data_IF_787227700860
#
_entry.id   IF_787227700860
#
_cell.length_a   1.000
_cell.length_b   1.000
_cell.length_c   1.000
_cell.angle_alpha   90.00
_cell.angle_beta   90.00
_cell.angle_gamma   90.00
#
_symmetry.space_group_name_H-M   'P 1'
#
loop_
_entity.id
_entity.type
_entity.pdbx_description
1 polymer ?
#
# COMPACT_ATOMS: atom_id res chain seq x y z
N UNK A 1 -7.82 -26.01 -8.47
CA UNK A 1 -6.72 -24.86 -8.86
C UNK A 1 -7.03 -23.69 -8.56
N UNK A 2 -6.44 -22.86 -7.30
CA UNK A 2 -7.03 -21.67 -7.45
C UNK A 2 -5.82 -20.33 -8.22
N UNK A 3 -6.87 -19.26 -8.34
CA UNK A 3 -6.31 -18.41 -9.13
C UNK A 3 -5.83 -17.13 -8.65
N UNK A 4 -4.56 -16.46 -8.56
CA UNK A 4 -4.05 -15.91 -7.90
C UNK A 4 -3.37 -14.65 -8.31
N UNK A 5 -3.70 -13.61 -8.36
CA UNK A 5 -2.70 -12.36 -8.95
C UNK A 5 -1.24 -12.12 -8.14
N UNK A 6 -0.11 -11.82 -8.75
CA UNK A 6 1.34 -11.36 -8.11
C UNK A 6 1.03 -10.16 -9.19
N UNK A 7 1.30 -8.96 -8.29
CA UNK A 7 1.02 -7.68 -9.71
C UNK A 7 2.10 -6.79 -8.75
N UNK A 8 2.20 -6.05 -9.72
CA UNK A 8 3.61 -5.31 -9.74
C UNK A 8 3.64 -3.98 -10.61
N UNK A 9 2.76 -2.68 -9.64
CA UNK A 9 2.61 -1.43 -10.07
C UNK A 9 3.86 -0.90 -10.28
N UNK A 10 4.38 -0.13 -11.16
CA UNK A 10 5.54 0.31 -11.67
C UNK A 10 5.26 2.22 -12.36
N UNK A 11 6.32 2.57 -11.82
CA UNK A 11 6.66 3.76 -13.08
C UNK A 11 8.10 4.53 -13.34
N UNK A 12 8.86 3.36 -13.03
CA UNK A 12 10.31 3.33 -13.03
C UNK A 12 10.61 1.97 -13.86
N UNK A 13 12.02 2.47 -14.46
CA UNK A 13 12.86 0.87 -14.40
C UNK A 13 12.50 -0.10 -13.41
N UNK A 14 12.70 -1.56 -13.75
CA UNK A 14 12.23 -2.37 -12.55
C UNK A 14 12.53 -3.85 -13.35
N UNK A 15 13.50 -3.53 -14.35
CA UNK A 15 13.49 -5.07 -15.05
C UNK A 15 14.28 -6.30 -14.46
N UNK A 16 15.47 -6.12 -13.45
CA UNK A 16 15.71 -6.75 -12.35
C UNK A 16 14.70 -7.55 -11.60
N UNK A 17 14.02 -6.09 -10.69
CA UNK A 17 12.59 -7.18 -10.27
C UNK A 17 11.59 -7.82 -10.59
N UNK A 18 11.27 -7.44 -11.98
CA UNK A 18 10.43 -8.10 -12.98
C UNK A 18 11.13 -9.61 -13.61
N UNK A 19 12.35 -10.01 -13.10
CA UNK A 19 12.70 -11.34 -13.23
C UNK A 19 13.16 -11.83 -12.24
N UNK A 20 12.96 -11.34 -10.75
CA UNK A 20 12.65 -11.96 -9.51
C UNK A 20 11.36 -12.21 -9.51
N UNK A 21 10.40 -11.32 -9.64
CA UNK A 21 9.04 -11.81 -9.60
C UNK A 21 8.35 -13.10 -10.72
N UNK A 22 8.99 -12.76 -11.95
CA UNK A 22 8.40 -14.08 -12.52
C UNK A 22 9.21 -15.69 -12.05
N UNK A 23 10.21 -15.34 -11.32
CA UNK A 23 10.80 -16.58 -10.85
C UNK A 23 9.85 -17.03 -9.42
N UNK A 24 9.58 -15.72 -8.83
CA UNK A 24 8.02 -15.99 -7.51
C UNK A 24 7.20 -16.72 -7.87
N UNK A 25 6.54 -16.49 -9.15
CA UNK A 25 5.11 -16.92 -9.81
C UNK A 25 5.56 -18.21 -10.12
N UNK A 26 6.42 -18.48 -10.76
CA UNK A 26 7.32 -19.99 -11.31
C UNK A 26 7.17 -20.77 -10.04
N UNK A 27 7.71 -20.70 -8.97
CA UNK A 27 7.89 -21.19 -7.90
C UNK A 27 6.53 -21.17 -6.74
N UNK A 28 5.95 -20.36 -6.90
CA UNK A 28 4.51 -20.95 -6.52
C UNK A 28 3.50 -21.69 -7.11
N UNK A 29 3.44 -21.39 -8.85
CA UNK A 29 2.94 -23.31 -9.45
C UNK A 29 3.58 -24.47 -9.19
N UNK A 30 5.16 -24.71 -9.21
CA UNK A 30 5.54 -25.74 -8.67
C UNK A 30 5.28 -26.19 -7.53
N UNK A 31 5.01 -25.21 -6.35
CA UNK A 31 4.82 -25.61 -4.61
C UNK A 31 3.62 -25.66 -4.60
N UNK A 32 2.51 -25.08 -4.74
CA UNK A 32 1.03 -24.85 -4.59
C UNK A 32 0.24 -25.71 -5.98
N UNK A 33 -1.29 -25.63 -5.55
CA UNK A 33 -2.07 -25.98 -6.50
C UNK A 33 -2.69 -24.78 -6.84
N UNK A 34 -1.95 -24.05 -7.20
CA UNK A 34 -2.74 -22.40 -7.87
C UNK A 34 -2.17 -21.80 -9.56
N UNK A 35 -3.01 -21.56 -9.82
CA UNK A 35 -2.61 -20.96 -11.18
C UNK A 35 -2.30 -18.79 -10.97
N UNK A 36 -0.78 -18.82 -11.56
CA UNK A 36 -0.38 -17.25 -11.22
C UNK A 36 -0.70 -16.54 -12.32
N UNK A 37 -1.55 -15.48 -12.27
CA UNK A 37 -1.73 -14.49 -13.28
C UNK A 37 -0.36 -13.29 -12.63
N UNK A 38 0.54 -13.02 -13.42
CA UNK A 38 1.59 -11.77 -13.19
C UNK A 38 1.02 -10.56 -13.46
N UNK A 39 0.64 -9.39 -12.76
CA UNK A 39 0.23 -8.13 -13.10
C UNK A 39 0.87 -7.19 -13.33
N UNK A 40 1.79 -6.53 -14.33
CA UNK A 40 2.58 -5.87 -14.42
C UNK A 40 1.73 -4.52 -14.93
N UNK A 41 1.41 -3.35 -14.01
CA UNK A 41 1.09 -1.76 -14.48
C UNK A 41 2.11 -0.90 -14.59
N UNK A 42 2.06 -0.90 -15.80
CA UNK A 42 3.54 0.05 -16.05
C UNK A 42 3.07 1.14 -16.86
N UNK A 43 3.35 2.72 -15.99
CA UNK A 43 3.61 3.85 -16.07
C UNK A 43 4.33 4.35 -16.13
N UNK A 44 5.52 3.71 -16.63
CA UNK A 44 7.40 4.25 -16.99
C UNK A 44 7.42 4.80 -18.07
N UNK A 45 8.61 5.03 -18.49
CA UNK A 45 9.27 5.40 -19.77
C UNK A 45 9.83 4.28 -20.26
N UNK A 46 9.82 3.46 -19.71
CA UNK A 46 10.88 1.91 -19.47
C UNK A 46 10.17 0.33 -20.13
N UNK A 47 9.04 1.16 -20.37
CA UNK A 47 8.21 0.11 -20.83
C UNK A 47 8.68 -1.63 -21.68
N UNK A 48 9.13 -0.77 -22.74
CA UNK A 48 9.93 -1.99 -23.57
C UNK A 48 10.97 -2.79 -23.59
N UNK A 49 11.55 -2.58 -22.38
CA UNK A 49 12.65 -2.77 -21.31
C UNK A 49 12.28 -4.16 -20.56
N UNK A 50 10.89 -3.65 -20.11
CA UNK A 50 10.64 -4.24 -18.91
C UNK A 50 9.43 -5.50 -19.96
N UNK A 51 9.04 -5.33 -21.09
CA UNK A 51 8.18 -5.83 -22.06
C UNK A 51 9.46 -7.26 -22.80
N UNK A 52 10.14 -6.85 -22.49
CA UNK A 52 11.70 -7.76 -23.13
C UNK A 52 11.74 -9.01 -21.77
N UNK A 53 11.68 -8.63 -20.76
CA UNK A 53 11.58 -9.77 -19.47
C UNK A 53 10.56 -10.06 -19.75
N UNK A 54 9.61 -9.85 -20.02
CA UNK A 54 8.02 -10.42 -19.45
C UNK A 54 8.10 -11.21 -20.87
N UNK A 55 8.46 -11.46 -21.75
CA UNK A 55 7.92 -11.96 -22.96
C UNK A 55 8.32 -13.36 -23.32
N UNK A 56 7.08 -14.37 -23.64
CA UNK A 56 7.24 -15.71 -23.46
C UNK A 56 7.04 -15.97 -22.89
N UNK A 57 6.15 -15.33 -21.22
CA UNK A 57 5.64 -15.96 -20.12
C UNK A 57 4.38 -16.13 -20.16
N UNK A 58 3.42 -17.35 -20.09
CA UNK A 58 2.03 -17.38 -19.85
C UNK A 58 1.66 -16.54 -18.96
N UNK A 59 0.13 -15.96 -18.99
CA UNK A 59 -0.67 -15.19 -18.23
C UNK A 59 0.13 -14.61 -17.59
N UNK A 60 0.95 -13.44 -18.19
CA UNK A 60 1.49 -12.28 -18.20
C UNK A 60 0.69 -10.97 -18.49
N UNK A 61 -0.12 -10.14 -17.71
CA UNK A 61 -0.29 -8.83 -18.26
C UNK A 61 0.26 -7.67 -18.36
N UNK A 62 1.13 -7.18 -18.81
CA UNK A 62 2.05 -6.18 -18.87
C UNK A 62 0.74 -4.70 -19.76
N UNK A 63 0.53 -3.76 -18.59
CA UNK A 63 -1.02 -2.74 -18.59
C UNK A 63 0.55 -1.85 -19.22
N UNK A 64 0.64 -1.21 -20.05
CA UNK A 64 1.07 0.36 -20.15
C UNK A 64 -0.13 1.30 -19.75
N UNK A 65 -0.13 2.72 -19.75
CA UNK A 65 -0.95 3.83 -19.27
C UNK A 65 -2.28 3.74 -20.11
N UNK A 66 -2.28 3.20 -21.51
CA UNK A 66 -3.17 3.42 -22.40
C UNK A 66 -4.49 2.39 -22.04
N UNK A 67 -3.25 0.94 -22.01
CA UNK A 67 -4.37 0.12 -21.57
C UNK A 67 -4.92 0.14 -20.43
N UNK A 68 -4.29 0.42 -19.41
CA UNK A 68 -5.01 0.21 -18.31
C UNK A 68 -6.36 1.56 -18.21
N UNK A 69 -5.99 2.58 -18.88
CA UNK A 69 -7.21 3.39 -19.12
C UNK A 69 -8.15 3.11 -19.79
N UNK A 70 -8.30 1.78 -21.20
CA UNK A 70 -8.89 1.61 -21.79
C UNK A 70 -9.68 0.52 -20.83
N UNK A 71 -9.10 -0.09 -19.91
CA UNK A 71 -9.48 -1.48 -19.35
C UNK A 71 -10.42 -0.18 -18.71
N UNK A 72 -10.22 0.54 -17.85
CA UNK A 72 -10.57 1.41 -16.57
C UNK A 72 -12.03 1.87 -16.96
N UNK A 73 -11.84 2.58 -18.32
CA UNK A 73 -13.34 3.08 -18.50
C UNK A 73 -14.33 2.11 -19.39
N UNK A 74 -13.64 0.98 -19.90
CA UNK A 74 -14.74 -0.05 -20.06
C UNK A 74 -15.62 -0.69 -18.52
N UNK A 75 -14.77 -0.78 -17.63
CA UNK A 75 -15.34 -1.06 -16.21
C UNK A 75 -16.28 -0.07 -16.18
N UNK A 76 -16.05 1.33 -15.94
CA UNK A 76 -16.54 2.51 -15.41
C UNK A 76 -18.10 2.40 -16.31
N UNK A 77 -17.90 2.25 -17.77
CA UNK A 77 -19.58 2.24 -18.19
C UNK A 77 -20.25 1.14 -17.90
N UNK A 78 -19.57 0.01 -17.38
CA UNK A 78 -20.26 -1.54 -17.24
C UNK A 78 -20.97 -1.10 -15.69
N UNK A 79 -20.17 -0.41 -14.88
CA UNK A 79 -20.43 -0.14 -13.20
C UNK A 79 -21.99 0.66 -13.18
N UNK A 80 -21.90 1.43 -14.26
CA UNK A 80 -23.40 2.36 -13.93
C UNK A 80 -23.31 3.36 -13.33
N UNK A 81 -21.69 3.63 -12.25
CA UNK A 81 -21.53 4.81 -11.46
C UNK A 81 -22.22 5.72 -11.70
N UNK A 82 -22.83 6.99 -10.77
CA UNK A 82 -23.09 7.73 -10.91
C UNK A 82 -22.76 8.97 -11.49
N UNK A 83 -21.00 9.14 -11.29
CA UNK A 83 -19.77 10.17 -11.73
C UNK A 83 -18.94 9.38 -12.61
N UNK A 84 -19.09 8.71 -13.37
CA UNK A 84 -17.83 7.71 -14.28
C UNK A 84 -16.63 8.88 -14.69
N UNK A 85 -16.84 10.57 -14.74
CA UNK A 85 -15.36 10.98 -15.04
C UNK A 85 -14.47 11.24 -13.66
N UNK A 86 -15.47 11.39 -12.82
CA UNK A 86 -14.92 11.34 -11.19
C UNK A 86 -14.10 9.63 -11.01
N UNK A 87 -14.52 8.96 -11.32
CA UNK A 87 -14.55 7.57 -10.89
C UNK A 87 -12.83 7.74 -11.91
N UNK A 88 -12.74 7.50 -12.74
CA UNK A 88 -11.83 7.97 -14.24
C UNK A 88 -10.51 8.29 -13.30
N UNK A 89 -10.78 9.70 -13.07
CA UNK A 89 -10.13 11.42 -12.61
C UNK A 89 -9.11 10.12 -11.24
N UNK A 90 -10.34 9.32 -10.34
CA UNK A 90 -9.39 9.08 -8.73
C UNK A 90 -8.63 7.59 -8.87
N UNK A 91 -9.05 7.19 -10.61
CA UNK A 91 -8.48 5.80 -10.86
C UNK A 91 -7.13 5.76 -11.24
N UNK A 92 -7.15 6.52 -12.40
CA UNK A 92 -6.00 7.27 -12.72
C UNK A 92 -5.82 8.59 -13.13
N UNK A 93 -5.30 9.18 -12.05
CA UNK A 93 -4.84 10.65 -11.91
C UNK A 93 -3.48 10.47 -12.36
N UNK A 94 -3.72 11.90 -12.83
CA UNK A 94 -2.11 12.47 -13.54
C UNK A 94 -1.53 12.43 -12.78
N UNK A 95 -1.45 12.56 -11.37
CA UNK A 95 -0.03 12.14 -10.27
C UNK A 95 0.35 11.10 -9.54
N UNK A 96 0.92 11.20 -9.03
CA UNK A 96 1.22 9.58 -8.30
C UNK A 96 0.34 9.95 -7.10
N UNK A 97 -0.16 8.36 -7.07
CA UNK A 97 -0.83 7.67 -6.16
C UNK A 97 -0.72 5.97 -6.10
N UNK A 98 -0.54 5.81 -4.71
CA UNK A 98 -0.26 4.46 -4.50
C UNK A 98 -1.58 3.64 -4.60
N UNK A 99 -2.92 4.52 -3.90
CA UNK A 99 -3.60 3.65 -3.40
C UNK A 99 -4.61 3.39 -4.67
N UNK A 100 -4.67 4.79 -5.94
CA UNK A 100 -4.93 4.54 -6.95
C UNK A 100 -4.57 3.40 -8.12
N UNK A 101 -3.06 3.24 -8.14
CA UNK A 101 -2.56 2.13 -8.89
C UNK A 101 -2.90 0.53 -8.29
N UNK A 102 -2.84 0.64 -7.05
CA UNK A 102 -3.15 -0.45 -6.16
C UNK A 102 -4.64 -0.97 -6.69
N UNK A 103 -5.92 0.10 -6.09
CA UNK A 103 -7.58 -0.22 -7.04
C UNK A 103 -7.13 -0.49 -8.35
N UNK A 104 -6.18 -0.11 -9.16
CA UNK A 104 -6.30 -0.83 -10.40
C UNK A 104 -6.25 -1.95 -10.94
N UNK A 105 -5.09 -2.24 -9.64
CA UNK A 105 -4.55 -3.73 -9.98
C UNK A 105 -5.33 -4.81 -9.31
N UNK A 106 -6.52 -4.43 -8.16
CA UNK A 106 -7.84 -4.74 -7.58
C UNK A 106 -8.76 -5.26 -8.51
N UNK A 107 -9.31 -4.37 -9.33
CA UNK A 107 -10.19 -4.28 -10.88
C UNK A 107 -9.87 -5.94 -11.69
N UNK A 108 -8.31 -5.63 -12.34
CA UNK A 108 -7.64 -6.27 -13.12
C UNK A 108 -7.81 -7.79 -12.12
N UNK A 109 -7.27 -7.63 -11.20
CA UNK A 109 -7.14 -9.28 -10.54
C UNK A 109 -8.71 -9.85 -10.95
N UNK A 110 -9.50 -9.10 -9.94
CA UNK A 110 -11.28 -9.31 -10.21
C UNK A 110 -11.75 -9.65 -11.70
N UNK A 111 -10.96 -9.06 -12.57
CA UNK A 111 -11.31 -9.26 -14.22
C UNK A 111 -10.62 -10.79 -14.95
N UNK A 112 -9.44 -10.98 -14.38
CA UNK A 112 -9.04 -12.05 -14.57
C UNK A 112 -9.79 -13.47 -13.47
N UNK A 113 -10.51 -13.30 -12.58
CA UNK A 113 -11.22 -14.58 -11.82
C UNK A 113 -10.12 -14.68 -10.74
N UNK A 114 -8.91 -13.86 -10.09
CA UNK A 114 -8.22 -14.11 -8.92
C UNK A 114 -8.95 -14.01 -7.85
N UNK A 115 -8.52 -14.95 -6.84
CA UNK A 115 -9.00 -15.27 -5.76
C UNK A 115 -8.50 -14.06 -4.59
N UNK A 116 -7.27 -13.72 -4.35
CA UNK A 116 -6.35 -13.12 -4.19
C UNK A 116 -5.16 -12.34 -4.76
N UNK A 117 -4.89 -11.03 -4.34
CA UNK A 117 -3.59 -10.13 -4.68
C UNK A 117 -2.89 -9.84 -4.13
N UNK A 118 -1.44 -10.42 -4.81
CA UNK A 118 -0.12 -10.41 -4.05
C UNK A 118 0.54 -9.16 -4.84
N UNK A 119 0.56 -8.33 -3.13
CA UNK A 119 1.49 -6.72 -3.82
C UNK A 119 3.12 -6.93 -3.93
N UNK A 120 3.79 -6.78 -5.05
CA UNK A 120 5.35 -6.43 -4.47
C UNK A 120 5.47 -4.95 -5.20
N UNK A 121 6.44 -4.50 -4.28
CA UNK A 121 7.05 -2.67 -5.31
C UNK A 121 8.29 -3.56 -6.09
N UNK A 122 8.02 -2.00 -6.99
CA UNK A 122 9.29 -2.37 -8.16
C UNK A 122 10.49 -2.15 -7.56
N UNK A 123 11.02 -1.72 -6.67
CA UNK A 123 12.11 -0.96 -5.94
C UNK A 123 12.35 -2.08 -4.45
N UNK A 124 12.11 -3.23 -5.13
CA UNK A 124 12.12 -4.56 -3.81
C UNK A 124 13.51 -5.35 -4.63
N UNK A 125 13.85 -6.51 -4.01
CA UNK A 125 14.42 -7.80 -4.55
C UNK A 125 14.39 -8.59 -3.32
N UNK A 126 13.99 -9.89 -3.31
CA UNK A 126 13.97 -10.78 -2.48
C UNK A 126 15.39 -11.42 -1.52
N UNK A 127 15.24 -11.96 -0.77
CA UNK A 127 16.38 -12.16 -0.11
C UNK A 127 17.07 -13.53 -0.06
N UNK A 128 18.93 -13.98 0.03
CA UNK A 128 18.74 -15.32 -0.06
C UNK A 128 19.18 -15.84 0.95
N UNK A 129 18.98 -17.17 1.15
CA UNK A 129 19.50 -18.02 2.80
C UNK A 129 19.58 -19.42 2.04
N UNK A 130 20.81 -19.94 2.07
CA UNK A 130 21.35 -21.28 2.06
C UNK A 130 21.46 -21.18 0.81
N UNK A 131 21.56 -20.07 -0.32
CA UNK A 131 21.60 -20.17 -1.49
C UNK A 131 20.63 -20.14 -2.60
N UNK A 132 19.22 -20.04 -1.80
CA UNK A 132 17.97 -20.39 -2.08
C UNK A 132 17.45 -18.67 -2.10
N UNK A 133 16.41 -18.39 -3.30
CA UNK A 133 15.25 -17.61 -2.94
C UNK A 133 14.33 -17.68 -1.95
N UNK A 134 13.98 -16.34 -0.96
CA UNK A 134 13.26 -16.88 0.11
C UNK A 134 11.96 -15.97 -0.80
N UNK A 135 11.60 -16.49 -0.80
CA UNK A 135 9.92 -15.80 -1.62
C UNK A 135 8.74 -15.68 -0.56
N UNK A 136 8.01 -14.63 -0.82
CA UNK A 136 7.10 -14.56 0.55
C UNK A 136 5.77 -14.85 -0.02
N UNK A 137 5.25 -15.63 -1.20
CA UNK A 137 4.45 -15.98 -1.56
C UNK A 137 4.31 -17.44 -1.31
N UNK A 138 5.20 -17.98 -0.75
CA UNK A 138 5.77 -19.16 0.24
C UNK A 138 5.01 -19.20 1.29
N UNK A 139 4.83 -18.14 2.15
CA UNK A 139 4.49 -18.07 3.63
C UNK A 139 2.30 -17.28 3.28
N UNK A 140 2.47 -16.66 2.68
CA UNK A 140 1.29 -16.04 1.98
C UNK A 140 0.26 -17.46 1.44
N UNK A 141 0.92 -18.41 0.38
CA UNK A 141 -0.08 -19.58 0.17
C UNK A 141 -0.25 -20.51 1.07
N UNK A 142 0.35 -21.03 2.29
CA UNK A 142 -0.35 -21.42 3.25
C UNK A 142 -1.12 -21.49 4.23
N UNK A 143 -1.29 -20.23 3.93
CA UNK A 143 -2.84 -19.62 4.96
C UNK A 143 -3.77 -18.55 4.20
N UNK A 144 -3.85 -17.67 2.99
CA UNK A 144 -4.22 -16.95 2.92
C UNK A 144 -5.68 -17.62 2.06
N UNK A 145 -6.91 -17.14 2.50
CA UNK A 145 -7.88 -17.33 2.00
C UNK A 145 -8.67 -18.86 2.90
N UNK A 146 -7.97 -18.89 3.56
CA UNK A 146 -8.47 -20.36 4.27
C UNK A 146 -9.00 -20.37 6.17
N UNK A 147 -9.73 -21.04 6.14
CA UNK A 147 -9.89 -21.18 7.69
C UNK A 147 -9.07 -20.77 8.58
N UNK A 148 -9.48 -20.03 9.53
CA UNK A 148 -7.54 -19.79 10.79
C UNK A 148 -7.52 -21.05 10.77
N UNK A 149 -7.98 -21.94 11.33
CA UNK A 149 -7.95 -23.03 11.67
C UNK A 149 -6.44 -24.23 11.02
N UNK A 150 -7.17 -23.52 9.50
CA UNK A 150 -6.12 -24.29 8.44
C UNK A 150 -4.98 -23.50 8.30
N UNK A 151 -4.43 -22.35 8.63
CA UNK A 151 -3.53 -21.24 8.43
C UNK A 151 -2.33 -22.53 8.79
N UNK A 152 -1.28 -22.81 8.10
CA UNK A 152 0.02 -23.28 8.81
C UNK A 152 1.19 -21.99 9.16
N UNK A 153 1.32 -21.83 10.65
CA UNK A 153 1.88 -20.86 10.57
C UNK A 153 2.60 -21.57 11.56
N UNK A 154 3.89 -20.85 12.06
CA UNK A 154 5.08 -21.64 13.47
C UNK A 154 4.88 -20.66 14.89
N UNK A 155 3.43 -20.03 14.95
CA UNK A 155 3.04 -19.39 15.65
C UNK A 155 1.19 -19.25 15.66
N UNK A 156 0.52 -19.65 17.34
CA UNK A 156 -0.71 -19.09 16.59
C UNK A 156 -1.11 -18.30 17.64
N UNK A 157 -1.90 -16.56 17.59
CA UNK A 157 -2.25 -15.96 19.24
C UNK A 157 -3.12 -15.72 18.65
N UNK A 158 -3.80 -16.02 17.75
CA UNK A 158 -5.26 -15.78 17.33
C UNK A 158 -6.61 -15.78 18.53
N UNK A 159 -7.17 -14.63 18.37
CA UNK A 159 -8.70 -15.72 19.06
C UNK A 159 -9.48 -16.79 19.27
N UNK A 160 -9.46 -17.20 19.66
CA UNK A 160 -10.17 -18.94 19.44
C UNK A 160 -11.30 -18.54 18.81
N UNK A 161 -12.32 -17.48 19.20
CA UNK A 161 -13.30 -17.25 18.70
C UNK A 161 -13.70 -16.66 16.94
N UNK A 162 -12.19 -16.69 16.39
CA UNK A 162 -11.99 -16.43 15.36
C UNK A 162 -11.66 -17.72 14.31
N UNK A 163 -11.64 -18.62 15.05
CA UNK A 163 -10.85 -19.87 14.51
C UNK A 163 -11.35 -20.65 13.00
N UNK A 164 -12.63 -20.59 12.81
CA UNK A 164 -13.59 -20.10 11.62
C UNK A 164 -13.53 -19.05 11.01
N UNK A 165 -13.09 -17.95 11.00
CA UNK A 165 -13.19 -16.95 10.07
C UNK A 165 -11.69 -16.97 8.84
N UNK A 166 -12.26 -16.31 8.00
CA UNK A 166 -10.93 -16.62 6.82
C UNK A 166 -9.97 -15.45 6.86
N UNK A 167 -8.83 -16.48 6.86
CA UNK A 167 -7.75 -14.95 6.92
C UNK A 167 -7.41 -14.15 5.69
N UNK A 168 -7.77 -12.57 5.67
CA UNK A 168 -7.89 -12.10 4.95
C UNK A 168 -6.63 -11.12 4.36
N UNK A 169 -5.84 -11.43 5.06
CA UNK A 169 -4.21 -10.74 5.25
C UNK A 169 -2.77 -11.81 5.21
N UNK A 170 -1.70 -11.57 4.34
CA UNK A 170 -0.95 -12.46 4.85
C UNK A 170 0.42 -10.97 4.54
N UNK A 171 1.43 -10.94 5.50
CA UNK A 171 2.37 -10.17 5.19
C UNK A 171 3.88 -10.00 5.57
N UNK A 172 4.30 -9.45 5.61
CA UNK A 172 5.87 -8.88 6.07
C UNK A 172 6.21 -7.65 5.90
N UNK A 173 7.20 -7.42 7.05
CA UNK A 173 7.94 -6.00 6.54
C UNK A 173 9.53 -5.98 5.05
N UNK A 174 9.96 -5.52 5.66
CA UNK A 174 11.32 -5.33 4.88
C UNK A 174 12.32 -5.31 5.53
N UNK A 175 13.81 -6.02 4.83
CA UNK A 175 15.11 -5.63 5.05
C UNK A 175 16.00 -4.36 4.28
N UNK A 176 17.02 -3.55 5.05
CA UNK A 176 17.63 -2.76 4.00
C UNK A 176 16.92 -1.74 4.21
N UNK A 177 17.30 -0.34 3.46
CA UNK A 177 16.84 0.46 3.83
C UNK A 177 15.24 1.42 4.09
N UNK A 178 15.27 2.12 5.43
CA UNK A 178 13.95 3.16 5.67
C UNK A 178 13.21 2.88 4.86
N UNK A 179 12.03 2.77 5.21
CA UNK A 179 10.98 2.98 4.03
C UNK A 179 10.42 4.55 3.81
N UNK A 180 10.87 5.30 4.62
CA UNK A 180 10.53 7.26 4.68
C UNK A 180 12.09 7.59 4.27
N UNK A 181 12.40 8.78 3.55
CA UNK A 181 13.84 8.91 3.55
C UNK A 181 14.03 9.88 4.63
N UNK A 182 14.37 9.06 5.78
CA UNK A 182 14.57 10.16 6.72
C UNK A 182 15.89 9.51 7.95
N UNK A 183 16.81 8.49 6.75
CA UNK A 183 17.92 7.75 7.26
C UNK A 183 19.28 8.88 7.54
N UNK A 184 19.37 10.06 6.25
CA UNK A 184 20.19 11.47 6.86
C UNK A 184 19.79 12.11 7.91
N UNK A 185 19.10 12.29 8.50
CA UNK A 185 18.68 13.04 9.92
C UNK A 185 18.33 11.91 11.02
N UNK A 186 18.62 10.45 11.05
CA UNK A 186 17.92 10.01 12.40
C UNK A 186 19.05 10.17 13.46
N UNK A 187 20.16 10.72 13.35
CA UNK A 187 21.15 11.19 14.31
C UNK A 187 21.20 12.71 14.83
N UNK A 188 20.15 13.34 14.29
CA UNK A 188 19.58 14.78 14.36
C UNK A 188 18.73 14.97 15.29
N UNK A 189 19.41 16.25 16.15
CA UNK A 189 18.38 16.09 17.39
C UNK A 189 16.93 16.28 17.14
N UNK A 190 16.42 16.87 16.11
CA UNK A 190 14.56 17.19 15.41
C UNK A 190 14.06 15.87 14.70
N UNK A 191 14.87 14.42 14.96
CA UNK A 191 14.76 13.68 14.26
C UNK A 191 13.51 13.05 15.02
N UNK A 192 13.47 13.09 16.27
CA UNK A 192 11.85 12.15 16.67
C UNK A 192 10.93 13.30 16.66
N UNK A 193 11.22 14.87 17.10
CA UNK A 193 10.23 15.70 16.78
C UNK A 193 9.52 15.67 15.65
N UNK A 194 10.51 15.39 14.37
CA UNK A 194 9.45 15.15 12.90
C UNK A 194 8.68 14.06 13.18
N UNK A 195 9.08 12.90 13.49
CA UNK A 195 8.55 11.68 12.99
C UNK A 195 7.31 11.62 14.59
N UNK A 196 7.39 11.99 15.36
CA UNK A 196 6.44 12.15 15.91
C UNK A 196 4.99 13.06 15.95
N UNK A 197 5.13 13.96 14.82
CA UNK A 197 4.01 14.01 14.29
C UNK A 197 3.30 13.54 13.67
N UNK A 198 3.82 12.41 13.06
CA UNK A 198 2.31 11.21 13.27
C UNK A 198 1.85 10.89 14.21
N UNK A 199 1.89 10.56 15.44
CA UNK A 199 1.57 10.15 16.52
C UNK A 199 -0.29 10.68 16.48
N UNK A 200 -1.19 10.69 17.10
CA UNK A 200 -2.66 11.01 17.37
C UNK A 200 -1.97 12.30 18.73
N UNK A 201 -3.57 13.37 18.30
CA UNK A 201 -3.31 14.30 18.83
C UNK A 201 -3.06 14.08 20.70
N UNK A 202 -3.57 13.38 20.73
CA UNK A 202 -4.00 12.83 22.62
C UNK A 202 -3.35 11.94 22.37
N UNK A 203 -2.04 11.31 21.94
CA UNK A 203 -0.73 10.39 22.59
C UNK A 203 0.09 10.99 23.58
N UNK A 204 0.36 10.14 24.37
CA UNK A 204 1.00 10.71 25.56
C UNK A 204 2.41 10.21 24.99
N UNK A 205 3.14 10.55 25.84
CA UNK A 205 4.89 11.02 25.58
C UNK A 205 5.30 9.66 25.30
N UNK A 206 4.92 8.63 26.10
CA UNK A 206 5.75 7.38 26.03
C UNK A 206 5.40 6.71 24.50
N UNK A 207 3.90 6.97 24.33
CA UNK A 207 3.45 6.31 23.09
C UNK A 207 4.40 7.00 21.81
N UNK A 208 4.46 8.54 21.86
CA UNK A 208 5.43 9.38 20.81
C UNK A 208 6.38 8.55 20.88
N UNK A 209 7.62 8.05 21.84
CA UNK A 209 8.17 7.73 21.76
C UNK A 209 8.93 6.78 21.61
N UNK A 210 8.00 5.70 21.57
CA UNK A 210 8.09 3.85 21.14
C UNK A 210 7.58 4.09 19.88
N UNK A 211 6.63 5.03 19.55
CA UNK A 211 6.61 5.34 18.19
C UNK A 211 7.74 5.85 16.87
N UNK A 212 8.26 6.52 17.67
CA UNK A 212 9.94 7.16 17.05
C UNK A 212 10.53 5.96 17.18
N UNK A 213 10.71 5.40 17.87
CA UNK A 213 11.59 4.23 17.71
C UNK A 213 11.53 2.93 16.95
N UNK A 214 9.90 2.96 16.56
CA UNK A 214 9.99 1.66 15.85
C UNK A 214 9.66 1.93 14.39
N UNK A 215 9.19 3.35 14.19
CA UNK A 215 8.33 3.55 13.03
C UNK A 215 9.65 3.66 11.64
N UNK A 216 9.41 3.34 10.28
CA UNK A 216 9.88 3.46 9.58
C UNK A 216 11.40 2.38 9.34
N UNK A 217 11.26 1.75 10.39
CA UNK A 217 12.63 1.08 10.70
C UNK A 217 12.36 -0.72 10.34
N UNK A 218 13.19 -1.00 9.46
CA UNK A 218 13.56 -2.53 8.40
C UNK A 218 13.17 -3.70 9.64
N UNK A 219 13.33 -4.76 9.45
CA UNK A 219 13.37 -5.85 10.03
C UNK A 219 14.91 -6.54 10.24
N UNK A 220 15.40 -7.72 10.81
CA UNK A 220 16.10 -8.46 10.90
C UNK A 220 16.32 -9.68 9.95
N UNK A 221 17.51 -10.07 9.03
CA UNK A 221 17.38 -10.70 7.99
C UNK A 221 16.67 -12.30 8.24
N UNK A 222 16.77 -12.70 7.37
CA UNK A 222 15.73 -14.35 6.91
C UNK A 222 17.15 -15.12 8.00
N UNK A 223 16.46 -16.03 8.99
CA UNK A 223 17.51 -17.13 9.48
C UNK A 223 16.80 -18.54 9.43
N UNK A 224 15.47 -18.55 8.94
CA UNK A 224 15.06 -19.86 9.25
C UNK A 224 13.26 -18.98 9.05
N UNK A 225 12.34 -19.91 8.81
CA UNK A 225 10.76 -19.21 8.86
C UNK A 225 10.42 -19.42 9.92
N UNK A 226 9.52 -17.95 10.29
CA UNK A 226 8.95 -17.43 11.53
C UNK A 226 7.61 -16.91 10.81
N UNK A 227 6.38 -17.56 11.34
CA UNK A 227 5.10 -16.78 11.17
C UNK A 227 3.77 -16.64 12.21
N UNK A 228 3.27 -15.74 12.67
CA UNK A 228 1.97 -15.94 13.41
C UNK A 228 1.12 -15.54 12.72
N UNK A 229 -0.17 -16.67 13.05
CA UNK A 229 -1.41 -16.28 12.64
C UNK A 229 -1.99 -15.45 13.97
N UNK A 230 -2.58 -14.25 13.85
CA UNK A 230 -2.87 -13.04 14.72
C UNK A 230 -4.24 -12.16 14.31
N UNK A 231 -4.50 -11.13 14.73
CA UNK A 231 -4.97 -10.00 13.78
C UNK A 231 -3.87 -9.20 13.75
N UNK A 232 -3.51 -9.08 12.42
CA UNK A 232 -1.87 -8.14 11.79
C UNK A 232 -1.85 -7.07 12.97
N UNK A 233 -0.33 -6.31 13.54
CA UNK A 233 -0.60 -4.84 13.96
C UNK A 233 -0.17 -4.52 12.30
N UNK A 234 -0.81 -3.03 12.00
CA UNK A 234 -0.55 -2.36 10.35
C UNK A 234 0.93 -1.75 11.02
N UNK A 235 1.93 -1.55 12.13
CA UNK A 235 3.12 -1.24 11.80
C UNK A 235 3.88 -2.42 11.75
N UNK A 236 3.99 -3.37 11.45
CA UNK A 236 4.77 -4.88 11.36
C UNK A 236 4.70 -5.26 9.94
N UNK A 237 4.00 -4.85 8.77
CA UNK A 237 3.91 -5.25 7.19
C UNK A 237 4.17 -4.14 6.78
N UNK A 238 4.81 -3.88 5.79
CA UNK A 238 4.71 -3.07 4.45
C UNK A 238 4.24 -3.45 3.02
N UNK A 239 3.67 -2.68 2.65
CA UNK A 239 3.12 -2.71 1.29
C UNK A 239 3.67 -3.30 0.56
N UNK A 240 4.85 -3.26 0.55
CA UNK A 240 5.90 -3.26 -0.63
C UNK A 240 5.60 -5.65 -0.57
N UNK A 241 5.39 -5.91 0.72
CA UNK A 241 5.04 -7.39 0.67
C UNK A 241 3.80 -8.02 1.27
N UNK A 242 2.86 -7.64 1.08
CA UNK A 242 1.63 -8.23 1.57
C UNK A 242 0.69 -8.82 0.35
N UNK A 243 0.04 -9.37 0.94
CA UNK A 243 -1.38 -10.56 0.03
C UNK A 243 -2.64 -9.86 0.68
N UNK A 244 -4.07 -10.22 -0.05
CA UNK A 244 -4.96 -9.78 0.26
C UNK A 244 -6.09 -11.06 -0.09
N UNK A 245 -7.40 -11.29 0.49
CA UNK A 245 -8.26 -11.78 -0.05
C UNK A 245 -9.62 -11.61 0.87
N UNK A 246 -10.53 -11.55 -0.73
CA UNK A 246 -11.90 -10.94 -0.16
C UNK A 246 -11.68 -9.56 -0.12
N UNK A 247 -10.86 -8.73 0.95
CA UNK A 247 -11.33 -7.54 1.58
C UNK A 247 -11.06 -6.54 0.33
N UNK A 248 -10.31 -6.78 -0.96
CA UNK A 248 -9.82 -5.95 -1.55
C UNK A 248 -10.88 -5.66 -2.63
N UNK A 249 -11.93 -6.77 -2.80
CA UNK A 249 -12.74 -6.51 -3.56
C UNK A 249 -14.00 -5.70 -2.82
N UNK A 250 -13.59 -5.62 -1.34
CA UNK A 250 -15.31 -4.93 -0.29
C UNK A 250 -14.48 -3.08 -0.29
N UNK A 251 -13.12 -2.82 -0.57
CA UNK A 251 -12.82 -1.57 0.25
C UNK A 251 -11.89 -1.05 -0.79
N UNK A 252 -11.53 -0.55 -1.57
CA UNK A 252 -10.59 0.75 -2.28
C UNK A 252 -9.98 1.34 -1.42
N UNK A 253 -8.67 1.15 -2.00
CA UNK A 253 -7.39 2.58 -0.87
C UNK A 253 -7.80 3.91 -1.58
N UNK A 254 -7.41 4.88 -0.71
CA UNK A 254 -7.68 5.91 -0.43
C UNK A 254 -7.18 6.55 -2.04
N UNK A 255 -7.42 7.03 -3.18
CA UNK A 255 -6.73 7.58 -4.07
C UNK A 255 -6.00 8.54 -3.97
N UNK A 256 -5.22 9.44 -2.83
CA UNK A 256 -4.77 10.75 -2.74
C UNK A 256 -3.57 10.71 -3.47
N UNK A 257 -3.73 11.26 -4.22
CA UNK A 257 -1.97 12.42 -5.01
C UNK A 257 -1.15 12.64 -4.09
N UNK A 258 0.09 12.33 -4.28
CA UNK A 258 1.66 13.00 -4.05
C UNK A 258 1.56 12.74 -2.41
N UNK A 259 1.28 11.50 -1.49
CA UNK A 259 0.98 11.66 -0.67
C UNK A 259 1.93 9.92 -0.45
N UNK A 260 2.40 9.37 0.87
CA UNK A 260 2.66 7.64 1.27
C UNK A 260 1.40 7.33 2.04
N UNK A 261 1.80 5.98 2.27
CA UNK A 261 1.05 5.61 3.53
C UNK A 261 -0.39 5.24 3.22
N UNK A 262 -1.05 6.22 2.00
CA UNK A 262 -2.79 5.73 2.03
C UNK A 262 -2.95 4.60 1.56
N UNK A 263 -2.31 3.71 0.61
CA UNK A 263 -1.94 2.60 0.43
C UNK A 263 -2.24 1.32 1.53
N UNK A 264 -1.80 1.75 2.68
CA UNK A 264 -1.74 0.51 4.23
C UNK A 264 -3.29 1.01 4.59
N UNK A 265 -4.37 1.57 4.27
CA UNK A 265 -5.69 1.61 4.61
C UNK A 265 -6.00 0.36 4.71
N UNK A 266 -6.61 -0.88 4.28
CA UNK A 266 -6.44 -2.14 3.62
C UNK A 266 -6.19 -2.94 5.66
N UNK A 267 -4.72 -2.83 5.79
CA UNK A 267 -4.15 -3.21 6.26
C UNK A 267 -4.85 -3.16 8.33
N UNK A 268 -5.06 -1.54 7.89
CA UNK A 268 -6.10 -0.60 8.98
C UNK A 268 -6.92 -1.36 9.43
N UNK A 269 -7.85 -1.54 8.25
CA UNK A 269 -9.41 -2.21 7.99
C UNK A 269 -9.62 -3.52 8.45
N UNK A 270 -8.04 -4.61 8.03
CA UNK A 270 -7.96 -5.79 8.86
C UNK A 270 -7.69 -5.84 10.29
N UNK A 271 -6.80 -4.93 11.06
CA UNK A 271 -6.62 -4.47 12.11
C UNK A 271 -7.58 -4.47 13.22
N UNK A 272 -8.76 -3.20 12.64
CA UNK A 272 -9.81 -2.75 13.45
C UNK A 272 -10.76 -3.45 13.12
N UNK A 273 -11.25 -4.71 12.48
CA UNK A 273 -12.28 -5.17 11.87
C UNK A 273 -12.19 -6.38 13.31
N UNK A 274 -10.65 -6.87 13.48
CA UNK A 274 -10.15 -7.45 14.31
C UNK A 274 -10.58 -9.42 12.74
N UNK A 275 -9.90 -8.84 11.67
CA UNK A 275 -9.69 -10.15 10.69
C UNK A 275 -8.26 -10.94 10.93
N UNK A 276 -8.50 -12.21 10.69
CA UNK A 276 -7.44 -13.00 10.95
C UNK A 276 -6.60 -12.83 9.90
N UNK A 277 -5.52 -12.63 10.08
CA UNK A 277 -3.76 -12.11 9.44
C UNK A 277 -2.55 -13.06 9.66
N UNK A 278 -1.89 -13.64 8.76
CA UNK A 278 -0.36 -13.90 9.10
C UNK A 278 0.52 -12.46 8.75
N UNK A 279 1.41 -12.72 10.20
CA UNK A 279 2.63 -12.07 10.02
C UNK A 279 3.58 -12.72 9.57
N UNK A 280 4.55 -12.98 8.63
CA UNK A 280 5.78 -13.48 8.45
C UNK A 280 6.99 -12.67 8.17
N UNK A 281 8.11 -13.49 7.76
CA UNK A 281 9.61 -12.72 8.26
C UNK A 281 10.51 -13.09 6.79
N UNK A 282 9.66 -13.62 5.98
CA UNK A 282 9.97 -13.85 4.38
C UNK A 282 10.24 -12.41 4.41
N UNK A 283 10.90 -11.30 4.27
CA UNK A 283 11.08 -10.04 4.25
C UNK A 283 11.35 -9.47 2.49
N UNK A 284 10.64 -8.35 2.62
CA UNK A 284 11.63 -8.15 1.32
C UNK A 284 12.77 -7.25 1.01
N UNK A 285 13.47 -6.78 0.48
CA UNK A 285 14.92 -6.43 0.40
C UNK A 285 14.43 -4.65 -0.35
N UNK A 286 14.40 -3.53 0.82
CA UNK A 286 13.97 -2.41 0.28
C UNK A 286 15.31 -1.48 -0.37
N UNK A 287 15.08 -0.82 -1.31
CA UNK A 287 16.29 0.05 -1.20
C UNK A 287 15.56 1.16 -2.29
N UNK A 288 16.53 2.34 -1.94
CA UNK A 288 15.52 3.61 -2.89
C UNK A 288 16.66 3.81 -3.99
N UNK A 289 16.02 4.08 -5.14
CA UNK A 289 16.31 4.37 -6.51
C UNK A 289 17.24 6.03 -6.53
N UNK A 290 17.82 5.70 -7.47
CA UNK A 290 18.82 7.23 -7.87
C UNK A 290 17.75 8.41 -7.95
N UNK A 291 16.71 8.56 -8.76
CA UNK A 291 16.13 9.43 -9.01
C UNK A 291 15.32 10.07 -7.74
N UNK A 292 15.11 8.87 -6.56
CA UNK A 292 14.80 9.46 -5.64
C UNK A 292 15.75 10.33 -4.61
N UNK A 293 16.58 9.81 -4.58
CA UNK A 293 17.69 10.74 -3.98
C UNK A 293 18.39 11.73 -4.65
N UNK A 294 17.98 12.41 -5.81
CA UNK A 294 17.80 13.56 -6.84
C UNK A 294 17.56 14.09 -6.31
N UNK A 295 18.08 16.22 -5.73
CA UNK A 295 17.20 17.23 -5.33
C UNK A 295 15.66 17.20 -5.56
N UNK A 296 15.35 16.89 -6.71
CA UNK A 296 13.77 17.19 -7.12
C UNK A 296 13.40 15.57 -6.34
N UNK A 297 13.34 14.63 -6.32
CA UNK A 297 13.18 13.99 -6.10
C UNK A 297 12.77 13.63 -4.54
N UNK A 298 14.10 13.72 -3.84
CA UNK A 298 13.94 14.41 -2.40
C UNK A 298 13.05 15.49 -2.17
N UNK A 299 12.85 16.26 -2.65
CA UNK A 299 11.83 17.57 -2.39
C UNK A 299 10.55 16.86 -2.29
N UNK A 300 10.18 16.24 -3.92
CA UNK A 300 9.03 15.90 -4.18
C UNK A 300 8.73 14.59 -2.85
N UNK A 301 9.27 14.00 -2.65
CA UNK A 301 9.01 13.13 -1.29
C UNK A 301 8.93 12.92 -0.28
N UNK A 302 9.74 14.52 0.10
CA UNK A 302 9.47 15.08 1.72
C UNK A 302 8.08 15.67 1.77
N UNK A 303 7.96 16.61 0.51
CA UNK A 303 6.57 16.42 0.46
C UNK A 303 5.05 15.74 0.55
N UNK A 304 5.40 14.64 -0.35
CA UNK A 304 4.86 13.50 -0.08
C UNK A 304 4.26 13.12 1.72
N UNK A 305 5.62 13.13 2.04
CA UNK A 305 5.59 12.56 3.83
C UNK A 305 4.76 14.03 4.81
N UNK A 306 4.91 15.01 4.40
CA UNK A 306 4.40 16.45 4.77
C UNK A 306 3.01 16.04 4.48
N UNK A 307 2.22 15.79 3.22
CA UNK A 307 0.91 15.10 2.87
C UNK A 307 0.35 14.13 3.53
N UNK A 308 1.00 13.36 3.76
CA UNK A 308 0.75 11.50 4.74
C UNK A 308 0.61 12.72 6.51
N UNK A 309 1.43 12.96 6.92
CA UNK A 309 1.37 14.09 8.13
C UNK A 309 0.38 14.55 8.20
N UNK A 310 -0.49 15.26 7.64
CA UNK A 310 -1.45 15.77 7.51
C UNK A 310 -3.06 14.99 7.15
N UNK A 311 -2.65 13.90 6.47
CA UNK A 311 -4.02 13.26 6.33
C UNK A 311 -4.04 12.13 7.74
N UNK A 312 -3.05 12.14 8.60
CA UNK A 312 -3.11 11.26 9.75
C UNK A 312 -4.03 11.99 10.77
N UNK A 313 -4.25 13.53 10.62
CA UNK A 313 -5.51 14.35 10.91
C UNK A 313 -6.84 13.32 10.84
N UNK A 314 -7.03 12.96 9.94
CA UNK A 314 -8.47 12.02 9.12
C UNK A 314 -8.45 10.57 9.34
N UNK A 315 -7.31 10.08 8.87
CA UNK A 315 -7.22 8.53 9.63
C UNK A 315 -7.38 8.40 10.68
N UNK A 316 -6.48 8.98 12.06
CA UNK A 316 -6.46 8.56 13.31
C UNK A 316 -8.48 8.90 13.72
N UNK A 317 -8.89 9.21 13.45
CA UNK A 317 -10.30 9.59 13.22
C UNK A 317 -11.02 8.55 13.04
N UNK A 318 -10.40 8.04 11.92
CA UNK A 318 -11.05 7.06 11.25
C UNK A 318 -10.69 5.38 12.14
N UNK A 319 -9.54 5.43 12.21
CA UNK A 319 -8.96 4.16 12.78
C UNK A 319 -9.64 4.16 14.23
N UNK A 320 -9.48 4.98 15.31
CA UNK A 320 -10.22 5.06 16.49
C UNK A 320 -11.68 4.67 16.59
N UNK A 321 -12.39 5.06 15.57
CA UNK A 321 -14.11 4.25 15.41
C UNK A 321 -14.60 3.36 14.84
N UNK A 322 -13.53 3.01 14.00
CA UNK A 322 -13.48 1.81 12.55
C UNK A 322 -13.75 0.38 13.75
N UNK A 323 -14.61 -0.80 13.50
CA UNK A 323 -15.00 -1.76 14.67
C UNK A 323 -15.22 -2.65 13.46
N UNK A 324 -15.47 -2.61 12.22
CA UNK A 324 -15.60 -3.56 10.87
C UNK A 324 -15.36 -3.15 9.50
N UNK A 325 -15.63 -3.95 8.59
CA UNK A 325 -15.10 -3.69 7.56
C UNK A 325 -16.46 -4.06 6.18
N UNK A 326 -17.18 -3.09 6.93
CA UNK A 326 -18.31 -3.11 6.28
C UNK A 326 -18.49 -1.52 4.88
N UNK A 327 -18.07 -1.54 3.93
CA UNK A 327 -18.49 -0.34 3.35
C UNK A 327 -18.75 1.12 3.61
N UNK A 328 -20.24 1.03 3.55
CA UNK A 328 -21.14 1.68 4.37
C UNK A 328 -21.09 2.85 5.78
N UNK A 329 -20.59 1.27 6.76
CA UNK A 329 -19.96 2.20 8.03
C UNK A 329 -18.91 2.77 7.90
N UNK A 330 -17.44 2.25 6.73
CA UNK A 330 -16.32 3.49 6.80
C UNK A 330 -16.57 4.31 5.93
N UNK A 331 -17.33 4.01 4.91
CA UNK A 331 -17.72 5.62 4.00
C UNK A 331 -18.51 6.72 5.03
N UNK A 332 -19.36 6.33 5.99
CA UNK A 332 -19.60 7.04 6.77
C UNK A 332 -18.27 8.03 8.26
N UNK A 333 -17.71 6.88 8.61
CA UNK A 333 -16.77 7.37 9.32
C UNK A 333 -15.75 8.33 8.36
N UNK A 334 -14.97 7.59 7.37
CA UNK A 334 -14.34 8.52 6.46
C UNK A 334 -15.15 10.11 5.97
N UNK A 335 -16.52 10.26 6.01
CA UNK A 335 -17.05 11.39 5.72
C UNK A 335 -17.08 12.05 6.82
N UNK A 336 -17.48 11.99 8.05
CA UNK A 336 -17.33 12.34 9.59
C UNK A 336 -16.06 13.00 9.46
N UNK A 337 -15.49 12.22 9.44
CA UNK A 337 -13.59 12.67 9.37
C UNK A 337 -13.31 14.02 9.27
N UNK A 338 -13.99 14.84 8.17
CA UNK A 338 -13.80 15.74 7.08
C UNK A 338 -14.44 16.89 7.93
N UNK A 339 -15.74 16.61 8.66
CA UNK A 339 -16.02 17.80 9.71
C UNK A 339 -15.48 18.18 11.03
N UNK A 340 -14.29 17.71 11.30
CA UNK A 340 -13.37 17.66 12.18
C UNK A 340 -12.69 19.55 12.07
N UNK A 341 -12.76 19.90 13.52
CA UNK A 341 -11.54 21.10 13.02
C UNK A 341 -10.17 21.09 12.59
N UNK A 342 -10.17 21.96 11.49
CA UNK A 342 -9.18 21.73 10.92
C UNK A 342 -7.76 22.41 11.62
N UNK A 343 -7.79 23.22 12.85
CA UNK A 343 -7.32 24.03 13.66
C UNK A 343 -5.72 23.41 13.97
N UNK A 344 -5.96 22.39 14.18
CA UNK A 344 -5.56 21.41 14.82
C UNK A 344 -4.21 20.89 13.80
N UNK A 345 -4.87 20.45 12.62
CA UNK A 345 -3.91 19.92 11.54
C UNK A 345 -3.11 21.31 11.00
N UNK A 346 -3.57 22.78 10.92
CA UNK A 346 -2.75 23.65 10.76
C UNK A 346 -1.50 23.82 11.58
N UNK A 347 -2.01 23.90 12.55
CA UNK A 347 -1.00 23.65 13.61
C UNK A 347 0.54 23.02 13.84
N UNK A 348 -0.20 21.49 13.66
CA UNK A 348 0.96 20.11 13.14
C UNK A 348 1.56 20.96 11.69
N UNK A 349 0.87 21.30 10.59
CA UNK A 349 2.07 21.98 9.52
C UNK A 349 3.17 23.00 9.97
N UNK A 350 2.44 23.99 10.72
CA UNK A 350 3.22 25.23 11.29
C UNK A 350 4.67 24.51 12.63
N UNK A 351 4.49 23.17 12.84
CA UNK A 351 4.98 22.67 13.75
C UNK A 351 6.11 21.94 12.31
N UNK A 352 5.48 20.97 11.57
CA UNK A 352 6.38 20.29 10.98
C UNK A 352 7.53 21.83 9.35
N UNK A 353 6.86 22.78 9.69
CA UNK A 353 7.58 23.57 8.96
C UNK A 353 9.16 23.98 9.89
N UNK A 354 8.47 24.64 11.00
CA UNK A 354 9.73 24.45 12.00
C UNK A 354 10.70 23.57 12.36
N UNK A 355 10.34 22.38 12.51
CA UNK A 355 11.64 21.12 12.37
C UNK A 355 11.93 21.06 11.33
N UNK A 356 11.73 20.93 10.31
CA UNK A 356 12.52 21.57 8.62
C UNK A 356 13.37 22.38 8.72
N UNK A 357 13.00 23.39 9.07
CA UNK A 357 13.81 24.57 9.30
C UNK A 357 14.82 24.38 10.22
N UNK A 358 14.72 24.10 11.69
CA UNK A 358 15.90 23.29 12.45
C UNK A 358 16.72 22.24 11.62
N UNK A 359 15.88 21.89 11.01
CA UNK A 359 17.11 20.36 10.45
C UNK A 359 18.15 20.95 9.57
N UNK A 360 17.50 21.88 8.44
CA UNK A 360 18.63 23.06 7.81
C UNK A 360 19.07 22.33 6.62
N UNK A 361 19.79 22.43 5.93
CA UNK A 361 20.38 22.24 4.88
C UNK A 361 19.28 21.86 3.79
N UNK A 362 19.64 20.51 2.84
CA UNK A 362 18.29 20.48 2.21
C UNK A 362 17.03 20.17 2.41
N UNK A 363 16.75 20.35 3.98
CA UNK A 363 15.37 20.87 4.47
C UNK A 363 14.86 21.29 4.71
N UNK A 364 15.63 22.75 4.29
CA UNK A 364 14.97 24.20 4.33
C UNK A 364 14.43 24.52 2.93
N UNK A 365 14.73 24.08 2.32
CA UNK A 365 13.78 23.72 0.92
C UNK A 365 12.50 23.43 1.04
N UNK A 366 12.42 21.96 1.95
CA UNK A 366 10.89 21.92 2.59
C UNK A 366 9.76 22.49 2.94
N UNK A 367 10.97 23.13 4.07
CA UNK A 367 10.13 24.45 5.25
C UNK A 367 10.00 25.46 4.59
N UNK A 368 10.25 25.96 3.07
CA UNK A 368 10.09 27.34 2.42
C UNK A 368 8.67 26.54 1.22
N UNK A 369 8.45 25.46 0.87
CA UNK A 369 7.89 24.70 -0.06
C UNK A 369 6.42 24.47 0.73
N UNK A 370 6.60 24.18 2.61
CA UNK A 370 5.49 23.80 3.11
C UNK A 370 4.85 25.62 3.50
N UNK A 371 5.31 26.67 3.35
CA UNK A 371 5.41 27.77 3.83
C UNK A 371 4.07 28.23 2.29
N UNK A 372 5.22 28.30 1.06
CA UNK A 372 4.47 28.46 0.20
C UNK A 372 3.25 27.90 -0.53
N UNK A 373 2.94 26.57 -0.06
CA UNK A 373 1.95 25.58 -0.39
C UNK A 373 0.87 25.52 0.72
N UNK A 374 1.11 26.17 2.12
CA UNK A 374 0.23 25.91 3.33
C UNK A 374 -1.14 25.54 2.99
N UNK A 375 -2.13 26.42 2.45
CA UNK A 375 -3.15 26.68 2.10
C UNK A 375 -3.88 25.34 1.32
N UNK A 376 -2.95 24.83 0.46
CA UNK A 376 -3.48 24.23 -0.55
C UNK A 376 -3.17 22.74 -0.06
N UNK A 377 -2.33 22.42 0.55
CA UNK A 377 -1.65 21.21 1.42
C UNK A 377 -2.61 20.52 2.38
N UNK A 378 -3.47 21.83 3.00
CA UNK A 378 -4.86 21.54 3.93
C UNK A 378 -5.72 21.41 3.24
N UNK A 379 -6.14 22.27 2.18
CA UNK A 379 -7.08 21.79 1.60
C UNK A 379 -6.70 19.97 0.50
N UNK A 380 -5.79 19.72 -0.29
CA UNK A 380 -5.77 19.07 -0.37
C UNK A 380 -6.21 17.65 -0.03
N UNK A 381 -5.09 17.63 1.56
CA UNK A 381 -5.44 16.34 2.68
C UNK A 381 -6.78 16.22 3.03
N UNK A 382 -7.92 17.38 3.10
CA UNK A 382 -8.90 17.56 3.27
C UNK A 382 -9.84 17.06 1.70
N UNK A 383 -9.54 17.07 0.85
CA UNK A 383 -10.50 16.44 -0.63
C UNK A 383 -10.05 15.51 -0.78
N UNK A 384 -8.27 14.66 -0.47
CA UNK A 384 -8.29 13.73 -0.89
C UNK A 384 -9.29 12.32 0.12
N UNK A 385 -9.86 13.08 1.34
CA UNK A 385 -10.69 12.16 1.96
C UNK A 385 -12.30 12.47 1.57
N UNK A 386 -12.64 13.41 1.03
CA UNK A 386 -14.04 13.72 0.59
C UNK A 386 -14.04 12.53 -1.18
N UNK A 387 -12.84 12.52 -1.59
CA UNK A 387 -12.92 11.76 -2.73
C UNK A 387 -12.69 10.59 -2.68
N UNK A 388 -11.91 10.26 -1.36
CA UNK A 388 -11.91 8.36 -0.98
C UNK A 388 -13.35 7.81 -0.65
N UNK A 389 -14.33 8.94 -0.54
CA UNK A 389 -15.87 8.32 0.11
C UNK A 389 -16.49 8.49 -1.18
N UNK A 390 -16.30 8.97 -2.28
CA UNK A 390 -16.75 8.32 -3.31
C UNK A 390 -16.69 7.82 -4.17
N UNK A 391 -15.03 6.98 -3.80
CA UNK A 391 -14.97 5.49 -4.17
C UNK A 391 -14.91 4.65 -3.75
N UNK A 392 -15.42 4.70 -2.09
CA UNK A 392 -15.92 3.80 -1.41
C UNK A 392 -17.31 3.38 -1.60
N UNK A 393 -17.99 4.55 -2.35
CA UNK A 393 -19.42 3.81 -2.37
C UNK A 393 -19.51 3.40 -4.03
N UNK A 394 -18.93 3.66 -4.67
CA UNK A 394 -18.83 3.41 -6.33
C UNK A 394 -18.50 2.24 -6.50
N UNK A 395 -17.42 1.40 -4.79
CA UNK A 395 -16.84 0.00 -5.31
C UNK A 395 -17.20 -1.11 -5.59
N UNK A 396 -18.68 -1.54 -5.26
CA UNK A 396 -19.00 -2.48 -4.99
C UNK A 396 -19.48 -2.90 -6.48
N UNK A 397 -20.50 -1.56 -6.95
CA UNK A 397 -20.35 -1.73 -8.85
C UNK A 397 -19.00 -1.48 -9.50
N UNK A 398 -18.12 -1.22 -8.90
CA UNK A 398 -16.93 -1.12 -10.24
C UNK A 398 -16.42 -2.43 -9.82
N UNK A 399 -16.16 -3.17 -8.77
CA UNK A 399 -16.06 -4.90 -8.85
C UNK A 399 -16.74 -6.28 -9.38
N UNK A 400 -18.30 -5.57 -9.77
CA UNK A 400 -18.93 -6.84 -9.98
C UNK A 400 -18.58 -6.58 -11.78
N UNK A 401 -18.57 -5.06 -12.15
CA UNK A 401 -18.27 -4.70 -13.54
C UNK A 401 -16.87 -5.45 -13.88
N UNK A 402 -15.85 -5.39 -13.43
CA UNK A 402 -14.43 -5.62 -13.16
C UNK A 402 -14.76 -7.20 -13.56
N UNK A 403 -15.92 -8.18 -13.06
CA UNK A 403 -15.68 -9.29 -13.08
C UNK A 403 -15.82 -9.93 -14.53
N UNK A 404 -16.94 -8.76 -15.34
CA UNK A 404 -17.57 -9.26 -16.35
C UNK A 404 -16.75 -8.84 -17.77
N UNK A 405 -15.59 -8.00 -17.41
CA UNK A 405 -14.96 -7.04 -18.68
C UNK A 405 -13.38 -8.31 -18.69
N UNK A 406 -12.98 -8.39 -20.10
CA UNK A 406 -12.19 -8.54 -20.25
C UNK A 406 -10.99 -7.83 -20.20
N UNK A 407 -9.77 -8.49 -19.78
CA UNK A 407 -8.12 -7.97 -19.58
C UNK A 407 -7.90 -8.35 -21.04
N UNK A 408 -7.43 -7.51 -22.29
CA UNK A 408 -6.70 -7.47 -23.05
C UNK A 408 -5.06 -7.62 -23.15
N UNK A 409 -4.50 -7.96 -23.63
CA UNK A 409 -3.05 -8.29 -23.59
C UNK A 409 -2.50 -6.81 -24.58
N UNK A 410 -1.68 -6.06 -23.93
CA UNK A 410 -1.35 -4.89 -24.63
C UNK A 410 -0.02 -5.00 -25.31
#
# INVERSE_FOLDING_TARGET
MRRICLTVPTNRECAATLTEVLAEAAYAEEHFDVEVHLVVLDSSADFAAHAQVLRGTERVWHLDEAAQGEFLQRVIRRSGVTRPGLMADLMLPQGLSYGACTNRAFCVAVALGCESVHRRDSDSYFQTHDGDRVFPVHAELLSLGKPAHMAVTTENKLDPALRDATVSMVGASFVGEMSVDLGDIRDHEAYGDLVSLWAAEDSSEQEREDLVRESFMGSEPFAGDWSVLTVVDPMRVDMHNISFHGLHERIPLPPATDTIGSDYFLIHVADKARLPGVLHNRHIVNFHTRERKSPAGFLAYQMRFVKFILSMHYFHFIYRRMTNAAPASIAGLVRESTWQNGEPNAAKLDRMERVYRRIGGKFSAVADQIVERRESLLTEARRDIDDYVQLIEAWGPLMDASRVTDVRHG
#
